data_IF_338378838132
#
_entry.id   IF_338378838132
#
_cell.length_a   1.000
_cell.length_b   1.000
_cell.length_c   1.000
_cell.angle_alpha   90.00
_cell.angle_beta   90.00
_cell.angle_gamma   90.00
#
_symmetry.space_group_name_H-M   'P 1'
#
loop_
_entity.id
_entity.type
_entity.pdbx_description
1 polymer ?
#
# COMPACT_ATOMS: atom_id res chain seq x y z
N UNK A 1 2.92 14.82 -6.93
CA UNK A 1 1.23 14.62 -6.15
C UNK A 1 1.38 13.33 -5.29
N UNK A 2 1.03 13.13 -4.21
CA UNK A 2 1.08 12.08 -2.91
C UNK A 2 0.02 11.85 -2.92
N UNK A 3 0.13 10.67 -2.89
CA UNK A 3 -1.03 9.66 -2.21
C UNK A 3 -0.95 8.99 -1.09
N UNK A 4 -1.60 8.17 -1.06
CA UNK A 4 -1.76 6.93 0.47
C UNK A 4 -0.34 6.51 0.48
N UNK A 5 -0.19 5.65 -1.12
CA UNK A 5 0.89 4.49 -1.12
C UNK A 5 1.23 4.81 -2.36
N UNK A 6 1.63 6.09 -2.64
CA UNK A 6 2.41 6.13 -4.31
C UNK A 6 2.37 7.99 -3.64
N UNK A 7 3.95 8.17 -4.98
CA UNK A 7 4.12 9.92 -5.09
C UNK A 7 4.52 9.98 -6.32
N UNK A 8 4.20 11.10 -6.97
CA UNK A 8 4.66 11.78 -8.39
C UNK A 8 6.16 12.61 -7.53
N UNK A 9 6.97 12.12 -8.12
CA UNK A 9 7.59 13.10 -7.66
C UNK A 9 8.62 13.48 -8.71
N UNK A 10 9.36 14.93 -9.28
CA UNK A 10 10.22 15.56 -10.14
C UNK A 10 10.85 16.09 -9.98
N UNK A 11 12.32 15.60 -9.83
CA UNK A 11 13.58 16.65 -10.60
C UNK A 11 13.78 17.02 -11.58
N UNK A 12 14.43 18.80 -10.86
CA UNK A 12 14.69 19.71 -12.09
C UNK A 12 16.22 19.74 -11.42
N UNK A 13 17.17 19.54 -12.17
CA UNK A 13 18.48 19.80 -12.45
C UNK A 13 18.91 21.63 -12.43
N UNK A 14 19.57 22.41 -11.57
CA UNK A 14 19.85 23.68 -12.35
C UNK A 14 21.13 23.99 -13.47
N UNK A 15 21.46 22.79 -13.91
CA UNK A 15 22.01 22.40 -15.16
C UNK A 15 21.23 20.93 -15.80
N UNK A 16 20.54 21.30 -17.27
CA UNK A 16 20.28 20.13 -17.69
C UNK A 16 21.52 19.29 -18.13
N UNK A 17 22.41 20.06 -18.34
CA UNK A 17 23.80 19.26 -18.91
C UNK A 17 24.70 17.93 -17.89
N UNK A 18 24.35 18.48 -16.69
CA UNK A 18 24.43 17.49 -15.81
C UNK A 18 24.33 16.11 -15.34
N UNK A 19 24.60 15.20 -15.10
CA UNK A 19 24.07 13.70 -14.36
C UNK A 19 23.61 14.12 -12.84
N UNK A 20 22.74 13.60 -12.26
CA UNK A 20 22.63 13.05 -11.41
C UNK A 20 21.65 12.16 -10.68
N UNK A 21 22.00 11.74 -9.19
CA UNK A 21 21.20 10.36 -8.85
C UNK A 21 20.01 11.06 -8.37
N UNK A 22 19.05 10.49 -7.97
CA UNK A 22 17.80 10.77 -7.15
C UNK A 22 17.18 9.74 -6.87
N UNK A 23 16.62 9.67 -5.86
CA UNK A 23 15.87 8.82 -5.15
C UNK A 23 14.89 9.14 -3.91
N UNK A 24 14.17 7.89 -3.38
CA UNK A 24 13.27 7.97 -1.97
C UNK A 24 13.65 7.44 -1.37
N UNK A 25 13.90 7.23 0.24
CA UNK A 25 14.11 7.42 1.27
C UNK A 25 12.64 7.21 2.60
N UNK A 26 13.04 6.25 3.06
CA UNK A 26 12.33 6.36 4.69
C UNK A 26 12.75 7.11 5.18
N UNK A 27 11.93 7.70 6.72
CA UNK A 27 12.54 8.72 7.47
C UNK A 27 13.15 8.08 8.48
N UNK A 28 13.62 6.45 8.50
CA UNK A 28 14.46 5.63 9.35
C UNK A 28 15.87 5.65 8.70
N UNK A 29 15.57 5.26 7.14
CA UNK A 29 16.87 5.54 6.42
C UNK A 29 17.53 6.75 6.46
N UNK A 30 16.60 7.89 6.19
CA UNK A 30 17.19 9.19 6.24
C UNK A 30 17.85 9.62 7.41
N UNK A 31 17.57 8.85 9.24
CA UNK A 31 17.54 9.32 9.86
C UNK A 31 18.95 8.60 10.58
N UNK A 32 19.11 7.47 9.55
CA UNK A 32 21.00 6.55 10.26
C UNK A 32 21.92 7.56 9.20
N UNK A 33 21.93 8.77 8.68
CA UNK A 33 22.45 9.19 8.14
C UNK A 33 23.00 10.88 9.03
N UNK A 34 22.47 10.72 10.28
CA UNK A 34 21.94 11.89 11.02
C UNK A 34 21.29 13.03 10.62
N UNK A 35 20.40 13.15 9.60
CA UNK A 35 20.57 14.20 9.18
C UNK A 35 21.64 15.54 7.81
N UNK A 36 22.84 14.30 7.72
CA UNK A 36 23.94 14.90 7.60
C UNK A 36 24.16 14.45 6.02
N UNK A 37 23.53 15.13 4.94
CA UNK A 37 23.13 15.17 3.42
C UNK A 37 24.82 14.55 3.01
N UNK A 38 25.65 14.99 3.81
CA UNK A 38 27.39 14.63 3.27
C UNK A 38 27.53 13.07 3.05
N UNK A 39 27.26 12.27 4.65
CA UNK A 39 27.17 11.50 4.89
C UNK A 39 26.85 10.52 4.04
N UNK A 40 25.28 11.25 3.54
CA UNK A 40 24.65 10.00 3.14
C UNK A 40 24.59 10.22 1.75
N UNK A 41 25.17 11.03 0.85
CA UNK A 41 25.37 11.67 -0.41
C UNK A 41 27.02 10.07 -0.45
N UNK A 42 27.81 10.14 0.19
CA UNK A 42 29.21 9.32 0.06
C UNK A 42 28.94 8.20 0.34
N UNK A 43 27.61 7.95 1.03
CA UNK A 43 27.46 6.23 1.32
C UNK A 43 26.80 5.52 0.60
N UNK A 44 25.70 6.53 -0.02
CA UNK A 44 24.43 6.25 -1.15
C UNK A 44 25.65 6.51 -2.37
N UNK A 45 26.69 7.11 -2.97
CA UNK A 45 27.46 6.99 -3.86
C UNK A 45 28.41 6.37 -3.92
N UNK A 46 28.78 5.56 -2.90
CA UNK A 46 29.74 4.30 -2.74
C UNK A 46 29.02 2.66 -3.15
N UNK A 47 27.72 3.20 -2.91
CA UNK A 47 27.44 1.36 -2.99
C UNK A 47 26.62 1.37 -4.26
N UNK A 48 26.17 2.60 -5.27
CA UNK A 48 26.04 2.78 -6.33
C UNK A 48 27.05 2.38 -7.34
N UNK A 49 28.17 3.14 -6.93
CA UNK A 49 29.53 2.48 -7.93
C UNK A 49 29.66 1.30 -7.72
N UNK A 50 30.29 0.95 -6.39
CA UNK A 50 30.24 -0.58 -6.60
C UNK A 50 29.16 -1.68 -6.81
N UNK A 51 28.09 -1.51 -7.03
CA UNK A 51 26.88 -1.74 -7.81
C UNK A 51 26.99 -1.95 -8.78
N UNK A 52 27.21 -1.17 -9.70
CA UNK A 52 27.90 -0.85 -11.59
C UNK A 52 29.13 -1.60 -11.77
N UNK A 53 30.16 -1.24 -11.01
CA UNK A 53 30.89 -2.31 -11.00
C UNK A 53 30.82 -3.62 -11.28
N UNK A 54 30.59 -3.78 -10.40
CA UNK A 54 29.98 -5.29 -10.31
C UNK A 54 29.36 -5.84 -11.64
N UNK A 55 28.39 -5.17 -11.83
CA UNK A 55 27.78 -5.00 -13.08
C UNK A 55 28.56 -4.60 -14.75
N UNK A 56 29.14 -4.14 -14.40
CA UNK A 56 29.80 -3.63 -15.41
C UNK A 56 30.76 -5.04 -15.63
N UNK A 57 31.42 -5.52 -14.59
CA UNK A 57 32.56 -6.59 -14.74
C UNK A 57 31.65 -8.16 -15.42
N UNK A 58 30.85 -8.59 -14.61
CA UNK A 58 29.82 -9.87 -14.64
C UNK A 58 29.25 -9.20 -16.60
N UNK A 59 28.83 -8.19 -16.56
CA UNK A 59 28.62 -7.99 -18.29
C UNK A 59 29.82 -8.12 -19.41
N UNK A 60 30.84 -8.17 -19.02
CA UNK A 60 32.16 -7.34 -19.67
C UNK A 60 32.27 -6.08 -20.13
N UNK A 61 31.39 -5.21 -20.14
CA UNK A 61 31.40 -3.92 -20.48
C UNK A 61 32.65 -3.16 -19.75
N UNK A 62 32.65 -1.99 -20.16
CA UNK A 62 33.71 -0.73 -19.39
C UNK A 62 32.63 -0.06 -18.52
N UNK A 63 33.27 0.42 -17.09
CA UNK A 63 32.29 0.98 -16.19
C UNK A 63 32.04 2.21 -16.44
N UNK A 64 30.90 2.41 -16.43
CA UNK A 64 30.06 3.85 -16.65
C UNK A 64 28.52 3.40 -15.72
N UNK A 65 28.63 4.53 -15.31
CA UNK A 65 27.55 5.37 -14.02
C UNK A 65 25.92 5.65 -15.52
N UNK A 66 25.92 5.53 -16.38
CA UNK A 66 25.12 6.39 -17.28
C UNK A 66 23.57 5.61 -17.29
N UNK A 67 23.43 3.81 -16.87
CA UNK A 67 22.08 3.16 -16.91
C UNK A 67 21.41 3.52 -15.97
N UNK A 68 22.31 4.47 -14.49
CA UNK A 68 22.14 4.86 -13.47
C UNK A 68 21.38 6.02 -12.69
N UNK A 69 22.45 7.08 -13.50
CA UNK A 69 22.06 8.48 -13.61
C UNK A 69 20.99 9.34 -14.53
N UNK A 70 20.37 10.67 -13.81
CA UNK A 70 19.60 11.22 -14.61
C UNK A 70 20.19 12.11 -15.36
N UNK A 71 19.41 12.61 -16.68
CA UNK A 71 20.09 13.98 -17.29
C UNK A 71 18.61 15.20 -17.87
N UNK A 72 18.66 15.96 -17.33
CA UNK A 72 17.48 17.05 -17.78
C UNK A 72 16.52 16.77 -16.35
N UNK A 73 15.17 17.19 -16.95
CA UNK A 73 14.12 17.38 -15.81
C UNK A 73 13.42 15.34 -16.19
N UNK A 74 13.03 14.96 -14.75
CA UNK A 74 12.32 13.60 -14.66
C UNK A 74 11.33 13.95 -14.02
N UNK A 75 10.11 13.32 -14.15
CA UNK A 75 9.49 12.94 -13.20
C UNK A 75 9.18 11.42 -13.51
N UNK A 76 8.93 10.93 -12.49
CA UNK A 76 8.42 9.40 -11.78
C UNK A 76 7.20 9.19 -10.80
N UNK A 77 6.10 8.20 -10.51
CA UNK A 77 5.96 7.85 -9.78
C UNK A 77 6.88 6.63 -9.37
N UNK A 78 6.59 6.62 -7.66
CA UNK A 78 7.00 5.80 -6.87
C UNK A 78 5.57 5.06 -6.06
N UNK A 79 6.01 3.70 -6.08
CA UNK A 79 4.97 3.11 -5.37
C UNK A 79 5.00 1.99 -4.28
N UNK A 80 4.26 1.72 -3.51
CA UNK A 80 4.76 1.03 -2.27
C UNK A 80 5.07 1.61 -1.09
N UNK A 81 4.07 2.71 -1.20
CA UNK A 81 4.45 3.84 0.59
C UNK A 81 3.79 3.34 1.36
N UNK A 82 3.60 3.19 2.44
CA UNK A 82 2.86 3.44 3.98
C UNK A 82 2.23 4.65 3.55
N UNK A 83 0.96 4.33 3.77
CA UNK A 83 0.19 5.33 4.53
C UNK A 83 0.07 6.34 5.70
N UNK A 84 0.09 7.87 5.83
CA UNK A 84 0.75 8.02 7.29
C UNK A 84 2.21 8.81 7.12
N UNK A 85 3.08 8.26 6.07
CA UNK A 85 4.28 8.00 6.53
C UNK A 85 5.41 8.78 5.41
N UNK A 86 6.33 9.37 6.57
CA UNK A 86 7.26 10.43 6.20
C UNK A 86 8.25 9.63 5.30
N UNK A 87 8.42 10.19 3.81
CA UNK A 87 10.11 10.13 2.90
C UNK A 87 10.32 11.67 2.77
N UNK A 88 11.57 10.98 1.99
CA UNK A 88 12.64 11.93 1.62
C UNK A 88 12.85 11.72 0.14
N UNK A 89 12.44 12.53 -0.69
CA UNK A 89 13.27 12.84 -2.15
C UNK A 89 14.55 13.49 -2.03
N UNK A 90 15.84 12.64 -2.22
CA UNK A 90 16.68 13.29 -2.49
C UNK A 90 17.22 13.17 -4.21
N UNK A 91 18.38 14.38 -3.88
CA UNK A 91 19.26 14.72 -5.63
C UNK A 91 20.47 14.99 -5.09
N UNK A 92 21.40 14.28 -5.84
CA UNK A 92 22.68 15.38 -5.97
C UNK A 92 23.60 14.86 -7.35
N UNK A 93 24.68 15.87 -7.74
CA UNK A 93 25.00 15.70 -8.82
C UNK A 93 26.22 14.45 -8.59
N UNK A 94 26.51 13.79 -9.89
CA UNK A 94 27.38 12.92 -9.88
C UNK A 94 27.98 13.04 -11.48
N UNK A 95 29.35 12.56 -12.01
CA UNK A 95 29.77 12.26 -12.87
C UNK A 95 29.02 10.74 -13.52
N UNK A 96 29.96 10.28 -14.56
CA UNK A 96 29.38 8.88 -15.52
C UNK A 96 30.88 8.13 -14.57
N UNK A 97 31.86 8.81 -14.12
CA UNK A 97 32.95 8.24 -13.33
C UNK A 97 32.44 7.67 -12.23
N UNK A 98 31.50 8.55 -10.94
CA UNK A 98 31.14 8.43 -9.70
C UNK A 98 32.11 9.63 -9.00
N UNK A 99 31.97 10.78 -9.54
CA UNK A 99 32.57 12.14 -8.91
C UNK A 99 31.74 12.58 -8.81
N UNK A 100 31.40 13.57 -7.80
CA UNK A 100 30.21 14.24 -7.20
C UNK A 100 30.57 15.74 -6.31
N UNK A 101 29.96 16.49 -6.27
CA UNK A 101 30.12 17.48 -5.74
C UNK A 101 30.05 17.64 -4.02
N UNK A 102 29.33 16.70 -3.67
CA UNK A 102 28.50 16.38 -2.20
C UNK A 102 27.50 17.46 -2.28
N UNK A 103 26.82 18.37 -2.97
CA UNK A 103 25.42 18.77 -2.58
C UNK A 103 24.62 18.31 -2.39
N UNK A 104 23.67 18.04 -1.88
CA UNK A 104 22.47 17.40 -1.60
C UNK A 104 20.86 18.56 -1.62
N UNK A 105 20.74 18.15 -2.53
CA UNK A 105 18.68 18.40 -2.27
C UNK A 105 17.94 17.67 -1.43
N UNK A 106 16.98 18.08 -0.39
CA UNK A 106 16.42 17.05 -0.03
C UNK A 106 14.86 17.76 -0.08
N UNK A 107 14.21 17.22 -0.10
CA UNK A 107 12.44 17.34 0.08
C UNK A 107 11.72 16.19 1.20
N UNK A 108 11.18 16.77 2.29
CA UNK A 108 10.75 15.53 2.73
C UNK A 108 8.53 15.74 2.44
N UNK A 109 8.26 14.87 2.13
CA UNK A 109 6.58 14.63 2.09
C UNK A 109 6.07 13.57 2.79
N UNK A 110 4.67 14.16 3.35
CA UNK A 110 4.30 12.97 3.69
C UNK A 110 2.81 11.99 3.28
N UNK A 111 2.91 10.90 2.96
CA UNK A 111 1.65 10.40 2.49
C UNK A 111 0.41 10.51 3.06
N UNK A 112 -0.81 10.80 2.01
CA UNK A 112 -1.77 10.49 2.65
C UNK A 112 -2.41 9.43 3.47
N UNK A 113 -3.28 9.74 4.13
CA UNK A 113 -4.19 8.22 5.25
C UNK A 113 -4.76 7.69 3.48
N UNK A 114 -4.85 6.63 3.84
CA UNK A 114 -5.81 6.12 3.02
C UNK A 114 -7.08 6.15 3.45
N UNK A 115 -8.04 6.06 1.93
CA UNK A 115 -9.24 6.17 2.28
C UNK A 115 -9.84 5.80 3.39
N UNK A 116 -10.75 6.23 3.96
CA UNK A 116 -11.69 5.58 4.71
C UNK A 116 -12.39 4.27 4.49
N UNK A 117 -12.89 4.67 3.11
CA UNK A 117 -14.02 3.35 2.53
C UNK A 117 -13.90 3.48 1.19
N UNK A 118 -13.64 2.37 0.72
CA UNK A 118 -14.17 2.87 -1.18
C UNK A 118 -15.43 2.91 -1.06
N UNK A 119 -16.00 3.94 -1.88
CA UNK A 119 -17.08 4.21 -2.49
C UNK A 119 -18.04 2.90 -3.60
N UNK A 120 -17.12 1.54 -3.90
CA UNK A 120 -17.82 0.80 -4.38
C UNK A 120 -19.40 0.02 -3.43
N UNK A 121 -19.43 -0.01 -2.54
CA UNK A 121 -20.42 -0.55 -2.22
C UNK A 121 -21.14 0.18 -0.79
N UNK A 122 -22.12 0.50 -0.61
CA UNK A 122 -22.79 0.61 0.41
C UNK A 122 -23.28 -0.79 1.34
N UNK A 123 -22.84 -0.64 2.44
CA UNK A 123 -22.85 -1.34 3.87
C UNK A 123 -23.97 -0.96 4.82
N UNK A 124 -24.66 -1.69 5.49
CA UNK A 124 -25.53 -1.04 6.44
C UNK A 124 -25.90 -2.63 7.58
N UNK A 125 -26.13 -2.25 8.51
CA UNK A 125 -26.09 -3.65 9.44
C UNK A 125 -27.23 -3.03 10.71
N UNK A 126 -27.72 -3.89 10.89
CA UNK A 126 -29.27 -3.77 11.87
C UNK A 126 -28.72 -4.23 13.23
N UNK A 127 -30.08 -4.00 14.23
CA UNK A 127 -29.76 -4.62 15.61
C UNK A 127 -29.43 -5.87 15.62
N UNK A 128 -30.04 -6.98 14.51
CA UNK A 128 -29.69 -8.68 14.64
C UNK A 128 -28.42 -8.45 14.00
N UNK A 129 -27.44 -7.96 13.62
CA UNK A 129 -26.76 -8.06 12.54
C UNK A 129 -26.73 -8.82 11.80
N UNK A 130 -27.70 -8.53 11.08
CA UNK A 130 -27.91 -8.55 9.52
C UNK A 130 -27.18 -7.35 8.47
N UNK A 131 -26.08 -8.08 8.15
CA UNK A 131 -25.62 -7.33 6.99
C UNK A 131 -25.72 -7.44 5.72
N UNK A 132 -26.44 -5.85 5.35
CA UNK A 132 -26.43 -5.58 3.87
C UNK A 132 -25.76 -4.80 3.17
N UNK A 133 -25.16 -5.63 1.71
CA UNK A 133 -24.61 -4.16 1.15
C UNK A 133 -25.18 -4.51 -0.35
N UNK A 134 -25.00 -3.28 -0.69
CA UNK A 134 -25.58 -2.65 -2.24
C UNK A 134 -24.28 -2.27 -3.36
N UNK A 135 -23.77 -3.16 -3.72
CA UNK A 135 -22.95 -2.43 -4.62
C UNK A 135 -23.37 -1.20 -6.16
N UNK A 136 -21.99 -0.11 -5.77
CA UNK A 136 -22.71 0.74 -6.90
C UNK A 136 -23.18 0.66 -8.46
N UNK A 137 -22.12 -0.63 -8.73
CA UNK A 137 -22.63 -1.30 -9.91
C UNK A 137 -22.87 -2.93 -9.51
N UNK A 138 -24.42 -2.70 -10.11
CA UNK A 138 -24.71 -4.03 -9.70
C UNK A 138 -24.62 -5.44 -10.35
N UNK A 139 -23.43 -5.40 -11.50
CA UNK A 139 -22.67 -6.28 -12.49
C UNK A 139 -21.69 -6.35 -12.01
N UNK A 140 -21.13 -6.45 -10.85
CA UNK A 140 -19.68 -6.53 -10.15
C UNK A 140 -20.22 -7.86 -9.05
N UNK A 141 -19.32 -8.79 -9.31
CA UNK A 141 -19.17 -10.12 -8.42
C UNK A 141 -18.02 -9.61 -7.14
N UNK A 142 -18.63 -9.46 -6.13
CA UNK A 142 -18.11 -9.02 -4.87
C UNK A 142 -18.28 -10.29 -3.35
N UNK A 143 -17.06 -9.73 -2.49
CA UNK A 143 -17.00 -10.77 -1.59
C UNK A 143 -17.70 -9.86 -0.53
N UNK A 144 -18.46 -10.45 0.50
CA UNK A 144 -19.05 -9.96 1.91
C UNK A 144 -18.43 -10.37 2.87
N UNK A 145 -18.12 -10.65 3.99
CA UNK A 145 -17.64 -10.68 5.38
C UNK A 145 -17.42 -10.12 6.50
N UNK A 146 -17.66 -10.24 7.18
CA UNK A 146 -17.19 -9.50 8.88
C UNK A 146 -16.13 -10.17 9.50
N UNK A 147 -15.32 -9.32 10.08
CA UNK A 147 -14.58 -10.01 11.13
C UNK A 147 -14.41 -8.90 12.45
N UNK A 148 -14.01 -9.54 13.37
CA UNK A 148 -13.55 -8.59 14.68
C UNK A 148 -12.30 -7.85 14.40
N UNK A 149 -12.96 -6.44 15.53
CA UNK A 149 -12.07 -5.13 15.15
C UNK A 149 -10.36 -6.04 14.87
N UNK A 150 -10.44 -6.55 16.01
CA UNK A 150 -9.03 -7.07 16.45
C UNK A 150 -8.56 -7.89 15.33
N UNK A 151 -9.09 -8.41 14.66
CA UNK A 151 -8.44 -9.23 13.00
C UNK A 151 -8.11 -8.12 12.23
N UNK A 152 -9.44 -7.13 11.80
CA UNK A 152 -8.87 -6.05 11.42
C UNK A 152 -7.89 -5.39 10.91
N UNK A 153 -7.62 -4.95 12.77
CA UNK A 153 -6.75 -3.76 13.28
C UNK A 153 -5.76 -3.98 13.23
N UNK A 154 -5.04 -5.54 12.79
CA UNK A 154 -4.36 -6.31 12.83
C UNK A 154 -3.57 -5.88 11.20
N UNK A 155 -4.35 -6.12 10.76
CA UNK A 155 -3.69 -5.93 9.19
C UNK A 155 -3.18 -4.28 8.68
N UNK A 156 -2.65 -3.90 7.80
CA UNK A 156 -1.67 -2.46 7.16
C UNK A 156 -2.71 -1.88 6.74
N UNK A 157 -3.61 -2.73 6.11
CA UNK A 157 -4.58 -1.77 5.23
C UNK A 157 -5.96 -2.41 5.20
N UNK A 158 -7.33 -1.69 4.31
CA UNK A 158 -8.31 -3.03 3.90
C UNK A 158 -8.29 -3.70 3.74
N UNK A 159 -7.49 -3.37 2.07
CA UNK A 159 -7.40 -4.36 1.30
C UNK A 159 -5.73 -5.86 1.70
N UNK A 160 -5.17 -5.76 2.88
CA UNK A 160 -4.48 -6.64 3.34
C UNK A 160 -5.80 -7.40 4.05
N UNK A 161 -6.58 -6.73 5.11
CA UNK A 161 -7.39 -7.56 5.59
C UNK A 161 -8.39 -8.46 4.33
N UNK A 162 -8.79 -7.67 3.03
CA UNK A 162 -9.13 -9.09 2.00
C UNK A 162 -8.26 -9.70 1.77
N UNK A 163 -7.05 -9.64 1.32
CA UNK A 163 -5.92 -10.52 0.89
C UNK A 163 -6.19 -11.78 2.01
N UNK A 164 -5.79 -11.19 3.13
CA UNK A 164 -5.44 -12.05 4.13
C UNK A 164 -7.05 -13.51 4.55
N UNK A 165 -7.82 -12.59 4.33
CA UNK A 165 -9.27 -13.44 4.00
C UNK A 165 -9.61 -14.19 3.09
N UNK A 166 -9.06 -13.71 1.68
CA UNK A 166 -9.07 -14.77 0.47
C UNK A 166 -8.14 -16.14 0.92
N UNK A 167 -6.54 -15.57 1.95
CA UNK A 167 -5.65 -16.47 1.66
C UNK A 167 -6.51 -17.67 2.73
N UNK A 168 -6.90 -17.01 3.97
CA UNK A 168 -7.79 -17.96 4.66
C UNK A 168 -8.52 -18.91 4.04
N UNK A 169 -9.82 -18.35 3.30
CA UNK A 169 -10.44 -19.40 2.19
C UNK A 169 -9.30 -20.24 1.51
N UNK A 170 -8.47 -19.98 0.67
CA UNK A 170 -7.72 -20.93 0.31
C UNK A 170 -7.10 -22.12 0.79
N UNK A 171 -6.80 -21.74 2.29
CA UNK A 171 -5.95 -22.32 3.33
C UNK A 171 -6.86 -23.32 3.91
N UNK A 172 -8.36 -22.73 4.06
CA UNK A 172 -9.79 -23.46 4.38
C UNK A 172 -10.62 -24.89 3.67
N UNK A 173 -11.17 -25.53 3.96
CA UNK A 173 -12.66 -26.04 3.15
C UNK A 173 -13.57 -25.23 2.50
N UNK A 174 -13.59 -24.11 2.88
CA UNK A 174 -14.41 -23.32 2.19
C UNK A 174 -14.06 -22.83 0.98
N UNK A 175 -15.30 -22.97 -0.13
CA UNK A 175 -15.73 -22.25 -1.38
C UNK A 175 -15.56 -20.63 -1.16
N UNK A 176 -14.88 -20.01 -1.48
CA UNK A 176 -14.50 -18.79 -1.92
C UNK A 176 -16.14 -18.26 -2.57
N UNK A 177 -16.79 -18.93 -3.68
CA UNK A 177 -17.88 -18.92 -4.11
C UNK A 177 -19.03 -19.09 -3.16
N UNK A 178 -18.90 -19.39 -1.65
CA UNK A 178 -19.71 -18.99 -0.78
C UNK A 178 -20.05 -18.19 0.20
N UNK A 179 -18.60 -16.65 -0.38
CA UNK A 179 -19.11 -15.58 -0.03
C UNK A 179 -18.96 -14.82 -1.12
N UNK A 180 -19.12 -15.16 -2.52
CA UNK A 180 -19.44 -14.55 -3.93
C UNK A 180 -20.56 -14.29 -3.98
N UNK A 181 -21.18 -12.79 -3.90
CA UNK A 181 -22.68 -12.45 -4.02
C UNK A 181 -22.47 -11.27 -5.78
N UNK A 182 -23.49 -11.31 -6.11
CA UNK A 182 -23.65 -10.15 -7.45
C UNK A 182 -25.40 -9.17 -6.98
N UNK A 183 -25.14 -8.21 -7.11
CA UNK A 183 -26.85 -7.62 -6.94
C UNK A 183 -26.37 -7.40 -5.47
N UNK A 184 -27.83 -6.48 -4.80
CA UNK A 184 -27.85 -6.59 -3.69
C UNK A 184 -28.06 -7.87 -2.86
N UNK A 185 -27.26 -7.69 -1.62
CA UNK A 185 -27.44 -9.01 -0.91
C UNK A 185 -27.42 -8.89 0.67
N UNK A 186 -27.90 -9.55 1.19
CA UNK A 186 -27.98 -9.71 2.82
C UNK A 186 -27.44 -11.09 3.91
N UNK A 187 -27.08 -10.92 5.22
CA UNK A 187 -26.71 -12.35 5.39
C UNK A 187 -27.07 -11.61 6.78
N UNK A 188 -27.53 -12.82 7.65
CA UNK A 188 -27.60 -12.49 9.48
C UNK A 188 -26.35 -13.35 9.98
N UNK A 189 -25.49 -12.60 10.61
CA UNK A 189 -23.91 -13.06 11.05
C UNK A 189 -23.99 -13.45 12.79
N UNK A 190 -25.10 -12.84 13.01
CA UNK A 190 -25.99 -13.66 14.49
C UNK A 190 -27.37 -14.64 14.16
N UNK A 191 -26.77 -16.34 15.03
CA UNK A 191 -28.04 -17.03 14.92
C UNK A 191 -27.67 -17.20 16.45
N UNK A 192 -28.35 -17.28 16.97
CA UNK A 192 -28.24 -18.06 19.25
C UNK A 192 -28.50 -19.86 18.78
N UNK A 193 -29.14 -20.15 17.81
CA UNK A 193 -28.83 -21.60 17.55
C UNK A 193 -27.53 -22.21 16.61
N UNK A 194 -26.64 -21.48 15.96
CA UNK A 194 -25.30 -21.61 15.22
C UNK A 194 -24.68 -22.12 16.09
N UNK A 195 -23.51 -23.28 16.48
CA UNK A 195 -22.27 -23.46 17.21
C UNK A 195 -21.19 -22.94 16.89
N UNK A 196 -21.16 -22.68 15.50
CA UNK A 196 -19.88 -21.75 15.01
C UNK A 196 -20.16 -20.53 13.97
N UNK A 197 -19.27 -19.60 13.65
CA UNK A 197 -19.14 -18.34 13.25
C UNK A 197 -20.48 -17.38 13.61
N UNK A 198 -20.97 -17.55 14.49
CA UNK A 198 -22.24 -16.67 15.53
C UNK A 198 -20.85 -15.29 15.68
N UNK A 199 -21.61 -14.17 15.62
CA UNK A 199 -21.26 -13.03 16.17
C UNK A 199 -21.39 -12.95 18.11
N UNK A 200 -20.64 -12.80 19.06
CA UNK A 200 -21.09 -12.37 20.14
C UNK A 200 -20.74 -10.97 20.44
N UNK A 201 -20.65 -10.47 21.85
CA UNK A 201 -20.79 -8.88 22.00
C UNK A 201 -19.26 -8.39 21.70
N UNK A 202 -19.15 -7.42 21.07
CA UNK A 202 -18.07 -6.93 20.30
C UNK A 202 -17.88 -6.36 19.65
N UNK A 203 -16.94 -5.50 18.75
CA UNK A 203 -16.76 -4.65 17.88
C UNK A 203 -16.43 -5.23 16.83
N UNK A 204 -16.65 -5.12 15.65
CA UNK A 204 -16.86 -5.65 14.56
C UNK A 204 -16.31 -4.58 13.09
N UNK A 205 -16.35 -5.29 11.71
CA UNK A 205 -15.63 -4.69 10.89
C UNK A 205 -16.62 -5.55 9.74
N UNK A 206 -17.78 -5.11 8.97
CA UNK A 206 -18.29 -5.60 7.65
C UNK A 206 -17.82 -5.04 6.85
N UNK A 207 -16.98 -6.06 5.43
CA UNK A 207 -16.75 -4.89 4.42
C UNK A 207 -16.52 -6.07 3.45
N UNK A 208 -16.99 -5.40 1.99
CA UNK A 208 -17.37 -5.98 0.58
C UNK A 208 -15.96 -5.50 -0.30
N UNK A 209 -15.90 -5.81 -0.97
CA UNK A 209 -14.88 -6.20 -2.28
C UNK A 209 -14.83 -6.64 -3.25
N UNK A 210 -15.07 -6.07 -4.74
CA UNK A 210 -15.20 -6.67 -5.99
C UNK A 210 -14.24 -7.89 -6.15
N UNK A 211 -14.55 -9.23 -6.50
CA UNK A 211 -13.32 -10.42 -6.38
C UNK A 211 -14.12 -11.04 -7.73
N UNK A 212 -13.76 -11.39 -8.87
CA UNK A 212 -13.64 -11.64 -10.25
C UNK A 212 -13.12 -13.50 -10.09
N UNK A 213 -13.02 -13.82 -8.85
CA UNK A 213 -12.69 -15.55 -8.89
C UNK A 213 -10.92 -15.13 -8.70
N UNK A 214 -10.02 -14.49 -9.37
CA UNK A 214 -8.59 -14.37 -8.83
C UNK A 214 -8.12 -13.32 -8.20
N UNK A 215 -9.01 -12.47 -8.50
CA UNK A 215 -8.11 -10.96 -8.17
C UNK A 215 -9.25 -9.84 -7.22
N UNK A 216 -9.06 -9.34 -6.51
CA UNK A 216 -9.92 -8.13 -6.34
C UNK A 216 -9.71 -7.17 -7.57
N UNK A 217 -11.10 -6.32 -7.44
CA UNK A 217 -11.29 -5.24 -8.60
C UNK A 217 -12.19 -4.65 -8.62
N UNK A 218 -12.36 -3.98 -7.33
CA UNK A 218 -12.83 -2.63 -6.68
C UNK A 218 -11.81 -2.25 -5.62
N UNK A 219 -11.72 -0.87 -4.76
CA UNK A 219 -11.69 -0.98 -3.52
C UNK A 219 -12.06 -2.12 -2.51
N UNK A 220 -11.91 -1.76 -1.54
CA UNK A 220 -12.33 -2.69 -0.19
C UNK A 220 -13.40 -1.55 -0.01
N UNK A 221 -14.79 -1.26 0.84
CA UNK A 221 -16.03 -0.66 1.15
C UNK A 221 -16.03 -0.91 2.79
N UNK A 222 -16.08 -0.49 3.72
CA UNK A 222 -16.17 -1.25 5.29
C UNK A 222 -17.02 -0.23 5.83
N UNK A 223 -17.50 -1.09 6.84
CA UNK A 223 -18.50 -0.29 8.00
C UNK A 223 -18.35 -0.95 9.66
N UNK A 224 -17.46 -0.38 10.56
CA UNK A 224 -17.49 -0.17 11.73
C UNK A 224 -18.57 -0.56 12.45
N UNK A 225 -18.90 -1.96 13.46
CA UNK A 225 -20.02 -1.52 14.36
C UNK A 225 -19.92 -2.13 15.68
N UNK A 226 -20.68 -2.45 16.58
CA UNK A 226 -20.59 -2.91 17.86
C UNK A 226 -22.14 -3.58 17.76
N UNK A 227 -21.70 -4.88 18.23
CA UNK A 227 -22.94 -5.59 18.21
C UNK A 227 -23.13 -6.41 19.89
N UNK A 228 -24.01 -6.30 20.23
CA UNK A 228 -24.71 -6.70 21.71
C UNK A 228 -25.37 -8.16 21.66
N UNK A 229 -24.73 -9.43 21.99
CA UNK A 229 -26.02 -10.15 22.51
C UNK A 229 -27.00 -10.23 22.80
N UNK A 230 -28.59 -10.08 22.22
CA UNK A 230 -29.48 -9.70 23.20
C UNK A 230 -29.64 -10.56 24.37
N UNK A 231 -30.09 -10.22 25.35
CA UNK A 231 -29.92 -10.82 26.52
C UNK A 231 -31.89 -11.91 26.36
N UNK A 232 -31.18 -12.65 26.95
CA UNK A 232 -32.19 -14.15 26.78
C UNK A 232 -33.48 -14.00 27.82
#
# INVERSE_FOLDING_TARGET
DVEATSALVSVAPTNSDSYYCYGVVTADQYAKFNGDGKAFVADYAKQLIDYARKSAEASGREFSLADYLTKGYESRTYNGFSPLSNYYLFAFDMTLGGEYSGNLAVKKFTTKKYPDSAPDFTITVDADANVKVIPSDASVTYVLTVDSYDVWSSSATPKACADDFLKWVEDSDYSIRSFMHQGEYSECYYNPKAQMNNLTTGDYVAYAFGYNGSKITTGVSYLKFHFDEPEN
#
